data_IF_917436680283
#
_entry.id   IF_917436680283
#
_cell.length_a   1.000
_cell.length_b   1.000
_cell.length_c   1.000
_cell.angle_alpha   90.00
_cell.angle_beta   90.00
_cell.angle_gamma   90.00
#
_symmetry.space_group_name_H-M   'P 1'
#
loop_
_entity.id
_entity.type
_entity.pdbx_description
1 polymer ?
#
# COMPACT_ATOMS: atom_id res chain seq x y z
N UNK A 1 -30.35 67.60 -4.29
CA UNK A 1 -29.15 66.32 -3.76
C UNK A 1 -29.67 65.28 -3.88
N UNK A 2 -29.10 64.34 -4.74
CA UNK A 2 -28.99 63.12 -4.89
C UNK A 2 -27.28 62.09 -4.63
N UNK A 3 -27.76 61.32 -3.57
CA UNK A 3 -26.94 60.49 -2.74
C UNK A 3 -26.80 59.69 -3.45
N UNK A 4 -25.12 59.17 -4.31
CA UNK A 4 -25.05 57.87 -4.72
C UNK A 4 -24.77 57.06 -3.81
N UNK A 5 -25.49 55.36 -3.24
CA UNK A 5 -25.07 54.63 -2.54
C UNK A 5 -23.78 53.43 -3.94
N UNK A 6 -22.25 54.06 -3.80
CA UNK A 6 -21.85 53.06 -4.18
C UNK A 6 -21.34 51.37 -3.69
N UNK A 7 -21.69 50.48 -4.33
CA UNK A 7 -21.40 49.31 -3.74
C UNK A 7 -20.19 48.96 -4.20
N UNK A 8 -19.53 48.83 -3.07
CA UNK A 8 -17.56 47.76 -3.07
C UNK A 8 -17.97 46.59 -3.65
N UNK A 9 -17.28 46.45 -4.93
CA UNK A 9 -17.38 44.52 -5.26
C UNK A 9 -16.73 43.84 -3.98
N UNK A 10 -17.18 42.85 -3.62
CA UNK A 10 -16.78 42.02 -2.41
C UNK A 10 -15.57 41.29 -3.97
N UNK A 11 -14.26 41.54 -3.61
CA UNK A 11 -13.48 40.49 -3.80
C UNK A 11 -13.48 39.31 -3.28
N UNK A 12 -13.83 38.45 -4.07
CA UNK A 12 -13.97 36.84 -4.29
C UNK A 12 -12.05 36.38 -4.25
N UNK A 13 -11.81 36.20 -3.03
CA UNK A 13 -10.76 35.13 -2.76
C UNK A 13 -10.47 33.81 -3.60
N UNK A 14 -9.72 33.87 -4.91
CA UNK A 14 -9.37 32.52 -5.04
C UNK A 14 -8.50 31.96 -4.26
N UNK A 15 -9.20 30.76 -3.37
CA UNK A 15 -8.03 30.18 -3.01
C UNK A 15 -6.99 29.67 -3.61
N UNK A 16 -6.43 29.74 -3.52
CA UNK A 16 -4.88 28.84 -4.07
C UNK A 16 -4.70 27.48 -4.16
N UNK A 17 -5.42 26.76 -4.65
CA UNK A 17 -5.46 25.32 -3.61
C UNK A 17 -4.06 24.85 -3.87
N UNK A 18 -3.28 24.28 -3.02
CA UNK A 18 -2.02 24.35 -2.89
C UNK A 18 -1.66 23.05 -3.72
N UNK A 19 -0.75 22.89 -4.97
CA UNK A 19 -0.30 21.96 -5.37
C UNK A 19 0.53 20.81 -4.30
N UNK A 20 -0.10 19.35 -4.70
CA UNK A 20 0.79 18.37 -3.68
C UNK A 20 2.00 18.26 -4.30
N UNK A 21 2.82 18.11 -3.33
CA UNK A 21 4.40 18.16 -3.36
C UNK A 21 4.45 16.87 -4.21
N UNK A 22 5.51 16.45 -5.12
CA UNK A 22 6.20 15.06 -5.60
C UNK A 22 7.41 15.20 -5.39
N UNK A 23 7.46 14.01 -4.58
CA UNK A 23 8.79 13.57 -4.00
C UNK A 23 9.47 12.56 -5.17
N UNK A 24 10.99 12.93 -5.30
CA UNK A 24 11.74 11.92 -6.13
C UNK A 24 12.41 10.92 -5.39
N UNK A 25 13.26 10.21 -5.72
CA UNK A 25 14.04 9.06 -4.67
C UNK A 25 15.95 8.86 -5.07
N UNK A 26 15.76 8.40 -3.94
CA UNK A 26 17.26 7.31 -4.14
C UNK A 26 17.16 6.17 -3.55
N UNK A 27 18.33 5.55 -4.13
CA UNK A 27 18.32 4.40 -3.97
C UNK A 27 19.33 3.74 -3.28
N UNK A 28 18.95 3.46 -2.02
CA UNK A 28 20.29 3.37 -1.05
C UNK A 28 21.37 1.62 -0.93
N UNK A 29 20.12 0.97 -1.46
CA UNK A 29 20.47 -0.19 -1.54
C UNK A 29 19.22 -1.46 -2.49
N UNK A 30 20.01 -2.63 -2.76
CA UNK A 30 18.75 -3.84 -3.12
C UNK A 30 19.32 -4.75 -2.90
N UNK A 31 18.47 -5.76 -2.53
CA UNK A 31 18.26 -6.80 -1.97
C UNK A 31 17.81 -7.78 -3.23
N UNK A 32 17.89 -8.99 -3.11
CA UNK A 32 17.55 -9.81 -4.54
C UNK A 32 15.81 -10.59 -3.79
N UNK A 33 15.06 -10.79 -4.93
CA UNK A 33 13.77 -10.64 -4.43
C UNK A 33 13.47 -11.11 -5.89
N UNK A 34 12.99 -12.84 -5.39
CA UNK A 34 12.24 -13.74 -5.78
C UNK A 34 10.85 -13.59 -7.45
N UNK A 35 11.55 -13.55 -8.55
CA UNK A 35 10.53 -13.16 -9.73
C UNK A 35 9.18 -14.21 -9.76
N UNK A 36 9.19 -15.05 -8.91
CA UNK A 36 8.00 -15.88 -8.43
C UNK A 36 6.63 -15.11 -8.07
N UNK A 37 7.51 -14.13 -7.30
CA UNK A 37 6.03 -13.56 -6.57
C UNK A 37 5.97 -12.56 -7.48
N UNK A 38 4.44 -12.56 -7.61
CA UNK A 38 3.30 -11.86 -8.26
C UNK A 38 2.72 -10.73 -7.20
N UNK A 39 3.87 -10.17 -6.70
CA UNK A 39 3.18 -9.16 -5.23
C UNK A 39 2.32 -8.80 -5.04
N UNK A 40 1.29 -8.98 -4.59
CA UNK A 40 -0.04 -8.16 -4.22
C UNK A 40 0.16 -7.04 -2.08
N UNK A 41 0.88 -8.15 -1.45
CA UNK A 41 0.89 -7.37 -0.26
C UNK A 41 2.81 -7.48 -0.01
N UNK A 42 3.40 -6.77 1.11
CA UNK A 42 4.77 -6.49 1.63
C UNK A 42 4.82 -6.31 2.82
N UNK A 43 5.30 -6.94 4.29
CA UNK A 43 5.35 -6.46 4.92
C UNK A 43 6.46 -6.62 5.95
N UNK A 44 7.21 -6.20 6.99
CA UNK A 44 8.55 -6.36 7.06
C UNK A 44 8.28 -6.35 8.85
N UNK A 45 7.87 -7.79 9.64
CA UNK A 45 7.71 -7.84 11.06
C UNK A 45 8.59 -8.85 11.73
N UNK A 46 8.90 -8.67 12.63
CA UNK A 46 9.70 -9.26 13.80
C UNK A 46 11.06 -9.86 12.88
N UNK A 47 12.11 -9.58 12.62
CA UNK A 47 13.24 -9.96 11.21
C UNK A 47 12.75 -10.26 9.99
N UNK A 48 11.17 -10.31 9.35
CA UNK A 48 11.04 -11.30 8.67
C UNK A 48 10.13 -10.94 7.23
N UNK A 49 10.35 -10.92 6.23
CA UNK A 49 9.46 -10.07 5.66
C UNK A 49 8.38 -10.61 5.01
N UNK A 50 7.29 -10.97 5.04
CA UNK A 50 6.45 -11.48 4.59
C UNK A 50 5.52 -11.43 3.49
N UNK A 51 5.36 -12.00 2.05
CA UNK A 51 4.65 -11.38 0.90
C UNK A 51 3.76 -12.16 0.24
N UNK A 52 2.41 -11.64 0.26
CA UNK A 52 1.41 -12.48 -0.23
C UNK A 52 1.70 -12.39 -2.38
N UNK A 53 1.64 -13.29 -2.58
CA UNK A 53 1.85 -13.52 -3.91
C UNK A 53 0.42 -13.70 -4.66
N UNK A 54 -0.04 -13.05 -5.77
CA UNK A 54 -1.16 -13.41 -6.28
C UNK A 54 -1.29 -14.61 -7.49
N UNK A 55 -2.24 -14.68 -7.91
CA UNK A 55 -2.64 -15.15 -9.13
C UNK A 55 -3.38 -16.86 -8.92
N UNK A 56 -4.47 -17.17 -9.46
CA UNK A 56 -5.50 -18.10 -9.45
C UNK A 56 -4.13 -19.59 -10.01
N UNK A 57 -4.65 -20.83 -8.70
CA UNK A 57 -4.07 -21.54 -9.20
C UNK A 57 -2.41 -21.66 -8.49
N UNK A 58 -2.03 -20.89 -8.27
CA UNK A 58 -0.57 -20.12 -8.12
C UNK A 58 -0.36 -19.03 -7.05
N UNK A 59 -1.73 -18.61 -5.71
CA UNK A 59 -1.41 -18.09 -4.74
C UNK A 59 -0.76 -18.53 -3.46
N UNK A 60 0.05 -17.44 -3.38
CA UNK A 60 1.19 -17.98 -1.86
C UNK A 60 1.78 -17.17 -0.80
N UNK A 61 1.46 -17.30 0.24
CA UNK A 61 2.28 -16.63 0.83
C UNK A 61 3.56 -17.21 1.54
N UNK A 62 4.83 -16.43 1.43
CA UNK A 62 5.86 -16.66 1.56
C UNK A 62 6.68 -15.44 2.44
N UNK A 63 7.72 -16.40 3.04
CA UNK A 63 8.05 -15.59 4.72
C UNK A 63 10.13 -15.91 4.25
N UNK A 64 10.59 -14.85 4.16
CA UNK A 64 11.88 -14.64 4.22
C UNK A 64 12.32 -14.04 5.27
N UNK A 65 13.82 -14.61 5.97
CA UNK A 65 14.95 -13.89 6.95
C UNK A 65 15.04 -12.55 6.39
N UNK A 66 14.69 -11.77 7.28
CA UNK A 66 15.03 -10.03 6.70
C UNK A 66 16.26 -9.62 7.68
N UNK A 67 16.82 -9.08 6.60
CA UNK A 67 17.16 -9.20 5.39
C UNK A 67 18.17 -9.75 4.58
N UNK A 68 18.70 -10.82 5.27
CA UNK A 68 18.94 -11.76 4.42
C UNK A 68 18.74 -12.40 3.03
N UNK A 69 17.37 -12.21 3.11
CA UNK A 69 16.19 -12.90 1.63
C UNK A 69 15.98 -14.30 1.83
N UNK A 70 16.54 -15.24 2.47
CA UNK A 70 16.61 -16.49 2.56
C UNK A 70 15.02 -17.30 2.76
N UNK A 71 14.21 -17.51 2.06
CA UNK A 71 13.29 -18.70 2.32
C UNK A 71 12.74 -18.90 3.27
N UNK A 72 12.04 -19.21 4.60
CA UNK A 72 11.82 -20.01 5.29
C UNK A 72 10.60 -20.57 5.45
N UNK A 73 9.58 -20.12 4.96
CA UNK A 73 8.72 -20.67 4.67
C UNK A 73 7.36 -20.19 3.30
N UNK A 74 6.93 -21.59 2.86
CA UNK A 74 5.59 -21.07 1.62
C UNK A 74 4.61 -21.47 1.82
N UNK A 75 3.55 -20.91 1.90
CA UNK A 75 2.25 -21.57 2.35
C UNK A 75 1.67 -21.26 1.01
N UNK A 76 1.07 -22.39 0.60
CA UNK A 76 -0.22 -22.47 -0.53
C UNK A 76 -1.48 -21.99 -0.24
N UNK A 77 -1.69 -20.92 -1.21
CA UNK A 77 -3.34 -20.48 -0.86
C UNK A 77 -4.06 -21.58 -1.52
N UNK A 78 -5.60 -21.76 -1.21
CA UNK A 78 -6.39 -22.14 -1.95
C UNK A 78 -7.06 -21.94 -3.53
N UNK A 79 -6.08 -22.81 -4.78
CA UNK A 79 -6.15 -22.62 -5.89
C UNK A 79 -7.21 -22.04 -5.95
N UNK A 80 -8.52 -21.55 -5.86
CA UNK A 80 -9.99 -21.14 -6.30
C UNK A 80 -9.42 -19.59 -5.58
N UNK A 81 -8.51 -18.73 -4.56
CA UNK A 81 -8.21 -17.85 -4.25
C UNK A 81 -6.92 -17.09 -5.23
N UNK A 82 -8.01 -15.84 -5.24
CA UNK A 82 -6.28 -14.71 -5.34
C UNK A 82 -6.02 -14.23 -4.41
N UNK A 83 -4.62 -14.18 -3.60
CA UNK A 83 -4.32 -13.42 -2.67
C UNK A 83 -3.94 -12.04 -2.84
N UNK A 84 -4.16 -11.35 -1.93
CA UNK A 84 -4.07 -9.63 -2.16
C UNK A 84 -3.08 -9.55 -0.75
N UNK A 85 -3.66 -7.73 -0.26
CA UNK A 85 -2.74 -7.21 0.24
C UNK A 85 -2.81 -7.88 2.02
N UNK A 86 -1.57 -7.90 2.42
CA UNK A 86 -1.59 -8.96 3.81
C UNK A 86 -1.05 -7.49 4.56
N UNK A 87 -1.30 -7.58 6.03
CA UNK A 87 -1.02 -6.96 7.01
C UNK A 87 -0.77 -7.96 8.51
N UNK A 88 -0.07 -8.08 9.61
CA UNK A 88 0.56 -8.17 10.58
C UNK A 88 -0.52 -7.65 11.94
N UNK A 89 -1.16 -8.00 12.37
CA UNK A 89 -2.12 -7.56 13.60
C UNK A 89 -2.01 -8.25 14.73
N UNK A 90 -1.73 -8.73 16.00
CA UNK A 90 -1.98 -8.77 16.92
C UNK A 90 -0.99 -10.30 17.22
N UNK A 91 -0.18 -10.26 16.45
CA UNK A 91 0.77 -11.86 16.10
C UNK A 91 -0.32 -12.73 14.85
N UNK A 92 -0.73 -12.00 14.36
CA UNK A 92 -1.61 -12.87 13.19
C UNK A 92 -1.49 -12.10 12.09
N UNK A 93 -1.10 -13.17 11.01
CA UNK A 93 -1.40 -12.67 9.76
C UNK A 93 -2.47 -12.54 8.79
N UNK A 94 -3.21 -11.22 8.73
CA UNK A 94 -4.25 -10.82 7.70
C UNK A 94 -4.26 -10.85 6.02
N UNK A 95 -4.73 -11.25 4.72
CA UNK A 95 -4.34 -11.75 3.76
C UNK A 95 -5.86 -11.24 3.10
N UNK A 96 -5.81 -10.46 2.72
CA UNK A 96 -7.35 -9.90 1.73
C UNK A 96 -7.08 -10.96 0.77
N UNK A 97 -8.48 -11.09 -0.08
CA UNK A 97 -8.48 -11.73 -1.38
C UNK A 97 -9.06 -10.84 -2.67
N UNK A 98 -9.43 -11.01 -4.03
CA UNK A 98 -9.65 -10.36 -4.65
C UNK A 98 -11.25 -10.72 -4.89
N UNK A 99 -11.77 -11.52 -5.72
CA UNK A 99 -12.76 -11.67 -6.12
C UNK A 99 -13.57 -12.58 -4.94
N UNK A 100 -12.94 -13.09 -4.35
CA UNK A 100 -13.94 -14.18 -3.34
C UNK A 100 -14.04 -13.51 -1.95
N UNK A 101 -13.71 -12.05 -2.07
CA UNK A 101 -14.44 -11.15 -1.03
C UNK A 101 -14.15 -11.17 0.81
N UNK A 102 -13.15 -12.52 0.80
CA UNK A 102 -12.72 -12.92 2.43
C UNK A 102 -11.63 -12.85 2.81
N UNK A 103 -11.29 -12.04 3.87
CA UNK A 103 -10.08 -12.34 4.70
C UNK A 103 -9.34 -13.24 5.10
N UNK A 104 -8.39 -13.82 4.77
CA UNK A 104 -7.88 -14.93 5.63
C UNK A 104 -7.14 -14.65 7.22
N UNK A 105 -7.29 -15.07 7.97
CA UNK A 105 -6.68 -14.94 9.03
C UNK A 105 -5.25 -15.73 9.62
N UNK A 106 -4.07 -15.55 9.24
CA UNK A 106 -3.09 -16.80 10.23
C UNK A 106 -2.09 -16.28 11.13
N UNK A 107 -2.13 -18.09 12.09
CA UNK A 107 -1.64 -17.39 13.13
C UNK A 107 0.04 -17.17 12.81
N UNK A 108 0.56 -16.87 13.69
CA UNK A 108 2.14 -16.50 13.37
C UNK A 108 2.87 -17.01 14.98
N UNK A 109 4.30 -17.61 14.50
CA UNK A 109 4.63 -17.78 13.45
C UNK A 109 4.51 -18.83 12.12
N UNK A 110 3.72 -19.78 12.90
CA UNK A 110 3.23 -21.40 12.30
C UNK A 110 2.49 -21.33 10.67
N UNK A 111 2.14 -20.13 10.84
CA UNK A 111 1.25 -20.19 9.73
C UNK A 111 0.12 -20.79 9.62
N UNK A 112 -0.66 -21.17 10.25
CA UNK A 112 -1.66 -22.21 10.23
C UNK A 112 -3.23 -21.12 10.01
N UNK A 113 -3.65 -21.57 9.35
CA UNK A 113 -5.03 -21.31 9.24
C UNK A 113 -6.16 -20.88 10.28
N UNK A 114 -6.14 -20.27 10.84
CA UNK A 114 -7.03 -19.99 12.18
C UNK A 114 -8.84 -19.27 11.60
N UNK A 115 -8.97 -18.90 10.09
CA UNK A 115 -10.46 -18.77 9.71
C UNK A 115 -10.52 -17.49 8.66
N UNK A 116 -11.36 -17.31 8.42
CA UNK A 116 -11.46 -16.26 7.13
C UNK A 116 -13.22 -15.35 7.79
N UNK A 117 -12.76 -14.29 7.14
CA UNK A 117 -14.24 -13.43 7.40
C UNK A 117 -14.28 -12.64 6.24
N UNK A 118 -16.13 -12.35 5.73
CA UNK A 118 -16.24 -11.47 4.87
C UNK A 118 -15.65 -10.24 4.38
N UNK A 119 -15.48 -9.65 3.39
CA UNK A 119 -15.10 -8.59 2.84
C UNK A 119 -16.30 -8.10 2.62
N UNK A 120 -16.61 -6.27 2.59
CA UNK A 120 -17.47 -5.37 1.87
C UNK A 120 -17.69 -5.75 0.53
N UNK A 121 -16.56 -6.04 0.00
CA UNK A 121 -15.79 -5.66 -1.56
C UNK A 121 -14.84 -6.49 -1.83
N UNK A 122 -14.11 -6.24 -2.68
CA UNK A 122 -12.74 -6.63 -3.08
C UNK A 122 -11.88 -6.11 -2.31
N UNK A 123 -10.65 -7.05 -1.88
CA UNK A 123 -9.80 -6.57 -1.30
C UNK A 123 -8.28 -6.25 -1.82
N UNK A 124 -7.62 -5.30 -1.43
CA UNK A 124 -6.56 -5.64 -2.89
C UNK A 124 -5.27 -5.09 -1.31
N UNK A 125 -5.11 -3.54 -1.22
CA UNK A 125 -3.77 -3.58 -0.46
C UNK A 125 -4.17 -3.41 0.85
N UNK A 126 -3.00 -4.03 2.22
CA UNK A 126 -4.12 -4.17 3.82
C UNK A 126 -2.55 -3.45 4.26
N UNK A 127 -2.74 -2.74 5.16
CA UNK A 127 -1.68 -1.80 6.36
C UNK A 127 -2.17 -1.71 7.59
N UNK A 128 -2.02 -1.37 8.52
CA UNK A 128 -2.21 -1.23 9.94
C UNK A 128 -1.69 -0.13 11.01
N UNK A 129 -2.53 0.57 11.54
CA UNK A 129 -2.11 1.37 12.55
C UNK A 129 -2.75 0.74 13.65
N UNK A 130 -1.34 0.25 14.73
CA UNK A 130 -1.91 -0.01 16.33
C UNK A 130 -2.78 -1.34 15.49
N UNK A 131 -4.41 -1.49 16.23
CA UNK A 131 -5.20 -2.58 15.94
C UNK A 131 -6.29 -2.02 15.08
N UNK A 132 -6.24 -1.22 14.45
CA UNK A 132 -7.04 -1.03 12.93
C UNK A 132 -6.59 -1.36 11.63
N UNK A 133 -6.98 -2.25 11.12
CA UNK A 133 -6.78 -2.52 9.60
C UNK A 133 -6.95 -1.28 8.73
N UNK A 134 -6.52 -1.01 7.76
CA UNK A 134 -6.46 -0.47 6.46
C UNK A 134 -6.82 -1.27 5.38
N UNK A 135 -7.37 -0.76 4.31
CA UNK A 135 -7.01 -1.63 3.57
C UNK A 135 -7.90 -1.08 2.10
N UNK A 136 -7.54 -1.25 1.18
CA UNK A 136 -8.15 -0.77 -0.12
C UNK A 136 -8.53 -1.76 -1.20
N UNK A 137 -9.47 -1.26 -2.37
CA UNK A 137 -10.35 -2.43 -3.26
C UNK A 137 -10.35 -1.98 -4.61
N UNK A 138 -8.90 -0.89 -4.84
CA UNK A 138 -9.16 -0.55 -6.31
C UNK A 138 -9.80 1.05 -6.60
N UNK A 139 -10.74 1.34 -5.74
CA UNK A 139 -12.12 2.43 -5.86
C UNK A 139 -11.19 3.76 -5.45
N UNK A 140 -11.12 5.21 -5.40
CA UNK A 140 -10.59 5.98 -4.50
C UNK A 140 -11.61 5.76 -2.66
N UNK A 141 -11.46 4.74 -2.25
CA UNK A 141 -11.77 4.77 -0.58
C UNK A 141 -10.69 4.19 -0.06
N UNK A 142 -10.46 4.11 0.82
CA UNK A 142 -9.63 3.49 2.12
C UNK A 142 -10.88 3.13 2.74
N UNK A 143 -11.08 1.86 3.69
CA UNK A 143 -11.77 0.75 4.46
C UNK A 143 -10.65 1.24 5.76
N UNK A 144 -11.18 1.04 6.70
CA UNK A 144 -10.89 1.01 8.25
C UNK A 144 -11.66 0.16 9.27
N UNK A 145 -11.54 -0.88 10.02
CA UNK A 145 -11.82 -1.36 10.63
C UNK A 145 -10.91 -1.86 12.26
N UNK A 146 -11.14 -1.61 13.50
CA UNK A 146 -10.84 -2.10 14.58
C UNK A 146 -11.09 -3.90 14.97
N UNK A 147 -9.72 -3.97 14.79
CA UNK A 147 -9.44 -5.67 14.97
C UNK A 147 -9.30 -5.87 16.46
N UNK A 148 -9.98 -4.89 17.25
CA UNK A 148 -10.17 -5.35 18.72
C UNK A 148 -10.91 -4.90 19.00
N UNK A 149 -12.21 -4.57 18.24
CA UNK A 149 -13.52 -4.11 18.76
C UNK A 149 -14.20 -4.53 18.32
N UNK A 150 -15.22 -4.18 17.91
CA UNK A 150 -16.98 -4.93 17.16
C UNK A 150 -16.72 -4.69 15.51
N UNK A 151 -15.32 -4.30 15.02
CA UNK A 151 -15.03 -4.55 13.52
C UNK A 151 -15.87 -3.66 12.77
N UNK A 152 -16.90 -2.79 14.03
CA UNK A 152 -17.44 -1.58 12.57
C UNK A 152 -16.48 -1.09 11.44
N UNK A 153 -17.19 -1.64 9.89
CA UNK A 153 -16.15 -0.77 9.42
C UNK A 153 -16.54 0.75 8.65
N UNK A 154 -15.56 1.41 8.80
CA UNK A 154 -15.48 2.96 8.38
C UNK A 154 -14.77 3.09 7.04
N UNK A 155 -14.98 3.98 6.03
CA UNK A 155 -14.70 4.49 5.11
C UNK A 155 -14.37 5.83 4.73
N UNK A 156 -12.52 5.92 4.44
CA UNK A 156 -12.67 7.29 3.98
C UNK A 156 -12.55 7.39 2.59
N UNK A 157 -13.15 8.77 1.88
CA UNK A 157 -12.73 8.71 0.80
C UNK A 157 -11.57 9.67 0.43
N UNK A 158 -10.28 9.30 -0.83
CA UNK A 158 -9.49 9.84 -0.77
C UNK A 158 -9.07 10.98 -2.09
N UNK A 159 -8.64 11.77 -1.99
CA UNK A 159 -8.78 12.73 -2.97
C UNK A 159 -7.38 13.79 -2.89
N UNK A 160 -6.75 13.64 -4.23
CA UNK A 160 -5.89 14.34 -4.67
C UNK A 160 -6.44 15.63 -5.44
N UNK A 161 -5.94 16.94 -4.66
CA UNK A 161 -6.49 18.27 -5.08
C UNK A 161 -7.57 18.44 -5.33
N UNK A 162 -8.54 17.69 -4.60
CA UNK A 162 -10.32 17.41 -4.32
C UNK A 162 -10.72 16.36 -5.38
N UNK A 163 -9.79 15.93 -6.08
CA UNK A 163 -10.08 15.18 -7.41
C UNK A 163 -10.43 13.45 -6.55
N UNK A 164 -11.24 12.69 -6.73
CA UNK A 164 -11.44 11.02 -5.87
C UNK A 164 -9.96 10.70 -6.83
N UNK A 165 -8.89 10.27 -6.00
CA UNK A 165 -7.54 9.48 -6.45
C UNK A 165 -8.44 7.51 -6.58
N UNK A 166 -8.00 7.06 -7.72
CA UNK A 166 -8.66 5.92 -7.99
C UNK A 166 -7.56 5.23 -7.63
N UNK A 167 -7.24 3.36 -8.40
CA UNK A 167 -6.66 2.48 -8.38
C UNK A 167 -5.31 1.91 -7.22
N UNK A 168 -6.05 2.45 -5.47
CA UNK A 168 -5.41 2.45 -4.63
C UNK A 168 -5.06 1.10 -4.41
N UNK A 169 -3.83 0.98 -4.39
CA UNK A 169 -3.73 -0.74 -4.08
C UNK A 169 -2.79 -1.39 -2.76
N UNK A 170 -1.56 -1.74 -3.15
CA UNK A 170 -0.92 -2.29 -1.97
C UNK A 170 -0.86 -0.87 -1.23
N UNK A 171 -0.66 -1.13 0.24
CA UNK A 171 -0.86 0.27 1.25
C UNK A 171 0.07 -0.36 2.38
N UNK A 172 1.40 0.95 3.08
CA UNK A 172 1.58 0.71 4.42
C UNK A 172 1.77 1.74 5.07
N UNK A 173 1.70 1.73 6.20
CA UNK A 173 1.45 2.83 7.54
C UNK A 173 2.63 3.77 7.27
N UNK A 174 2.93 4.50 6.79
CA UNK A 174 4.51 5.10 7.38
C UNK A 174 4.58 6.59 8.25
N UNK A 175 4.79 6.64 9.20
CA UNK A 175 4.97 8.00 10.26
C UNK A 175 3.58 8.90 10.26
N UNK A 176 2.45 7.70 10.52
CA UNK A 176 1.25 8.53 10.68
C UNK A 176 0.40 8.77 8.94
N UNK A 177 0.68 7.82 8.02
CA UNK A 177 0.31 8.16 7.12
C UNK A 177 -0.35 7.03 6.31
N UNK A 178 -1.05 6.22 5.10
CA UNK A 178 -1.27 5.63 4.67
C UNK A 178 -0.57 5.79 3.36
N UNK A 179 0.59 5.40 3.08
CA UNK A 179 1.07 5.39 1.83
C UNK A 179 0.86 4.04 0.93
N UNK A 180 0.16 4.63 -0.03
CA UNK A 180 -0.45 3.79 -1.05
C UNK A 180 -0.26 3.83 -2.56
N UNK A 181 0.36 2.38 -3.46
CA UNK A 181 0.73 2.15 -4.82
C UNK A 181 -0.92 2.77 -5.82
N UNK A 182 -0.02 3.01 -6.59
CA UNK A 182 -1.63 3.58 -7.75
C UNK A 182 -1.04 2.62 -8.42
N UNK A 183 -1.98 2.15 -8.77
CA UNK A 183 -1.84 0.72 -9.92
C UNK A 183 -1.94 1.29 -11.25
N UNK A 184 -1.17 0.42 -12.20
CA UNK A 184 -0.38 0.96 -13.57
C UNK A 184 0.02 2.09 -13.49
N UNK A 185 0.75 2.85 -13.08
CA UNK A 185 1.63 4.02 -12.73
C UNK A 185 2.38 3.51 -11.81
N UNK A 186 3.95 4.47 -11.72
CA UNK A 186 5.45 4.12 -11.09
C UNK A 186 4.89 5.42 -9.50
N UNK A 187 3.94 5.47 -9.18
CA UNK A 187 3.58 6.56 -7.99
C UNK A 187 3.16 6.21 -6.99
N UNK A 188 3.59 6.66 -5.50
CA UNK A 188 2.83 5.84 -4.41
C UNK A 188 1.97 7.22 -3.94
N UNK A 189 1.17 7.25 -3.88
CA UNK A 189 0.62 8.75 -2.94
C UNK A 189 0.61 8.46 -1.07
N UNK A 190 0.95 9.36 -0.72
CA UNK A 190 1.06 9.33 0.54
C UNK A 190 -0.22 10.43 1.53
N UNK A 191 -1.20 9.55 2.27
CA UNK A 191 -2.42 10.02 2.17
C UNK A 191 -2.64 10.68 4.05
N UNK A 192 -3.08 11.03 3.89
CA UNK A 192 -3.70 11.51 5.72
C UNK A 192 -4.45 10.79 5.96
N UNK A 193 -4.49 10.00 6.76
CA UNK A 193 -6.07 8.78 7.11
C UNK A 193 -6.95 9.65 7.95
N UNK A 194 -6.50 10.85 8.22
CA UNK A 194 -7.87 11.87 8.98
C UNK A 194 -8.81 12.60 8.42
N UNK A 195 -8.46 12.92 7.31
CA UNK A 195 -8.84 13.50 6.09
C UNK A 195 -8.98 13.06 5.08
N UNK A 196 -8.53 11.86 4.18
CA UNK A 196 -8.32 11.44 3.44
C UNK A 196 -7.71 12.13 1.95
N UNK A 197 -7.16 13.44 2.33
CA UNK A 197 -6.02 14.28 1.36
C UNK A 197 -4.75 13.40 1.03
N UNK A 198 -4.52 13.27 0.14
CA UNK A 198 -3.34 12.73 -0.42
C UNK A 198 -2.42 14.46 -0.24
N UNK A 199 -1.51 14.07 0.36
CA UNK A 199 0.09 15.43 0.89
C UNK A 199 0.74 15.16 0.17
N UNK A 200 1.53 14.23 -0.26
CA UNK A 200 2.27 14.11 -1.13
C UNK A 200 2.31 13.01 -2.65
N UNK A 201 2.82 13.09 -3.67
CA UNK A 201 3.28 11.88 -3.99
C UNK A 201 4.68 11.37 -4.26
N UNK A 202 5.03 10.19 -4.77
CA UNK A 202 6.28 10.01 -4.87
C UNK A 202 6.76 8.78 -6.15
N UNK A 203 7.06 9.64 -7.11
CA UNK A 203 7.33 9.04 -8.07
C UNK A 203 8.76 8.19 -8.26
N UNK A 204 8.49 7.22 -8.76
CA UNK A 204 9.39 5.77 -8.37
C UNK A 204 9.78 5.62 -10.33
N UNK A 205 9.58 6.19 -10.97
CA UNK A 205 9.43 6.22 -12.64
C UNK A 205 11.05 5.59 -12.47
N UNK A 206 11.16 4.73 -13.66
CA UNK A 206 12.66 4.37 -14.00
C UNK A 206 13.67 3.35 -12.67
N UNK A 207 12.97 3.11 -11.54
CA UNK A 207 13.49 2.82 -10.41
C UNK A 207 13.48 0.78 -10.82
N UNK A 208 12.76 0.38 -11.45
CA UNK A 208 13.10 -0.82 -11.97
C UNK A 208 13.85 -0.27 -13.72
N UNK A 209 15.74 -0.97 -13.51
CA UNK A 209 15.93 -0.53 -14.95
C UNK A 209 15.44 -1.54 -15.78
N UNK A 210 15.50 -1.30 -17.41
CA UNK A 210 15.15 -1.60 -18.90
C UNK A 210 15.98 -3.41 -18.54
N UNK A 211 17.01 -3.16 -18.40
CA UNK A 211 17.84 -3.81 -18.73
C UNK A 211 16.90 -5.78 -17.24
N UNK A 212 16.51 -5.13 -16.52
CA UNK A 212 16.00 -6.00 -15.24
C UNK A 212 14.64 -6.46 -15.54
N UNK A 213 13.59 -6.21 -16.35
CA UNK A 213 12.80 -5.81 -17.49
C UNK A 213 12.55 -7.52 -17.81
N UNK A 214 11.78 -8.27 -17.62
CA UNK A 214 11.60 -9.33 -18.58
C UNK A 214 10.05 -9.12 -19.30
N UNK A 215 9.85 -10.42 -20.02
CA UNK A 215 8.25 -10.16 -20.73
C UNK A 215 7.34 -10.16 -19.94
N UNK A 216 7.18 -10.74 -18.62
CA UNK A 216 6.28 -11.29 -17.43
C UNK A 216 6.70 -10.16 -16.56
N UNK A 217 7.34 -9.14 -16.32
CA UNK A 217 7.73 -8.18 -15.71
C UNK A 217 6.33 -6.99 -15.23
N UNK A 218 5.78 -6.95 -14.33
CA UNK A 218 4.48 -6.61 -14.58
C UNK A 218 4.48 -4.90 -13.34
N UNK A 219 3.89 -4.56 -13.03
CA UNK A 219 3.70 -3.27 -12.52
C UNK A 219 4.38 -3.09 -11.20
N UNK A 220 4.81 -1.96 -10.31
CA UNK A 220 5.22 -1.28 -9.08
C UNK A 220 4.13 -1.90 -8.08
N UNK A 221 4.54 -2.74 -7.26
CA UNK A 221 3.46 -3.04 -6.35
C UNK A 221 4.09 -3.47 -5.18
N UNK A 222 3.89 -3.37 -3.93
CA UNK A 222 4.70 -3.15 -2.48
C UNK A 222 5.24 -2.70 -2.18
N UNK A 223 4.57 -2.35 -0.86
CA UNK A 223 5.78 -0.96 0.15
C UNK A 223 5.91 -1.93 1.69
N UNK A 224 7.12 -1.42 1.84
CA UNK A 224 7.42 -2.00 3.60
C UNK A 224 8.46 -0.76 4.36
N UNK A 225 7.95 -0.48 5.45
CA UNK A 225 9.03 -0.39 6.31
C UNK A 225 9.40 -1.33 7.22
N UNK A 226 11.11 -1.36 7.57
CA UNK A 226 11.48 -1.92 8.48
C UNK A 226 11.37 -0.99 9.87
N UNK A 227 10.62 -1.82 10.27
CA UNK A 227 10.35 -1.40 11.77
C UNK A 227 11.46 -1.00 12.67
N UNK A 228 12.67 -1.20 12.50
CA UNK A 228 13.75 -1.38 13.84
C UNK A 228 14.72 0.07 12.70
N UNK A 229 15.22 0.02 11.79
CA UNK A 229 15.65 1.00 11.26
C UNK A 229 15.04 1.94 10.46
N UNK A 230 13.98 1.87 10.36
CA UNK A 230 12.38 2.87 9.03
C UNK A 230 13.15 2.87 8.06
N UNK A 231 13.81 1.89 7.18
CA UNK A 231 14.48 1.99 6.02
C UNK A 231 12.86 1.59 5.05
N UNK A 232 13.05 2.76 3.79
CA UNK A 232 11.74 2.37 2.75
C UNK A 232 12.07 1.39 1.86
N UNK A 233 11.89 0.29 1.81
CA UNK A 233 11.61 -0.77 1.09
C UNK A 233 10.15 -0.71 -0.08
N UNK A 234 10.68 -1.36 -1.46
CA UNK A 234 9.46 -1.08 -2.47
C UNK A 234 10.25 -1.92 -3.73
N UNK A 235 8.83 -2.88 -3.95
CA UNK A 235 9.25 -3.86 -5.23
C UNK A 235 8.44 -3.84 -6.28
N UNK A 236 7.87 -4.59 -6.86
CA UNK A 236 7.06 -4.98 -8.12
C UNK A 236 6.42 -6.10 -8.14
N UNK A 237 5.62 -6.44 -9.34
CA UNK A 237 5.12 -7.65 -9.36
C UNK A 237 6.19 -8.55 -10.08
N UNK A 238 6.34 -9.46 -10.10
CA UNK A 238 7.86 -10.31 -10.64
C UNK A 238 8.57 -9.40 -11.23
N UNK A 239 9.07 -8.79 -9.50
CA UNK A 239 10.68 -8.08 -9.95
C UNK A 239 11.76 -8.64 -9.50
N UNK A 240 13.05 -8.60 -9.92
CA UNK A 240 14.45 -9.34 -9.73
C UNK A 240 14.60 -8.99 -8.37
N UNK A 241 14.13 -7.46 -7.73
CA UNK A 241 15.03 -6.59 -7.11
C UNK A 241 13.97 -6.13 -5.86
N UNK A 242 14.31 -6.31 -4.20
CA UNK A 242 13.64 -5.27 -3.19
C UNK A 242 14.12 -4.60 -3.50
N UNK A 243 14.04 -2.59 -3.17
CA UNK A 243 14.80 -1.50 -3.16
C UNK A 243 14.82 -0.49 -2.27
N UNK A 244 15.70 -0.93 -1.41
CA UNK A 244 15.50 0.42 -0.39
C UNK A 244 15.78 1.81 -1.04
N UNK A 245 14.80 2.64 -0.48
CA UNK A 245 14.77 4.14 -0.73
C UNK A 245 15.08 5.10 -0.06
N UNK A 246 15.16 6.47 -0.19
CA UNK A 246 14.86 7.33 0.90
C UNK A 246 14.69 8.69 -0.36
N UNK A 247 13.67 9.52 0.53
CA UNK A 247 12.86 10.45 -0.67
C UNK A 247 14.05 11.23 -0.71
N UNK A 248 14.00 12.50 -2.03
CA UNK A 248 14.30 13.02 -2.36
C UNK A 248 13.01 14.20 -2.63
N UNK A 249 13.38 15.68 -1.85
CA UNK A 249 12.52 16.48 -1.63
C UNK A 249 12.84 16.98 -3.20
N UNK A 250 11.69 17.40 -3.92
CA UNK A 250 12.30 18.53 -5.12
C UNK A 250 12.50 19.82 -4.34
N UNK A 251 14.13 19.96 -4.63
CA UNK A 251 14.94 21.07 -4.47
C UNK A 251 14.09 22.32 -5.10
N UNK A 252 13.98 23.65 -4.02
CA UNK A 252 13.30 24.46 -4.94
C UNK A 252 13.89 25.35 -6.08
#
# INVERSE_FOLDING_TARGET
MLVGSGTCPAAESESQQATVPTYGYEVVSRLRFDRANFTQGLEIFDGRLYVSSGLYGDSMIRVYDFPAMEEIQAVPVDPRIFAEGLTVIDNRLVVLTWRERVMLVYSLPDMSLLGQSALPGQGWGATRSGSTLWFSDGSHYLYSADMSGDGQLARLPVTLEGRPLRNLNELEWVDGEIWANVWQTDEIARIDPGTGDVVGLIDLSGLLPDEDRLRDTDVLNGIAIDPITQAIWVTGKRWPWLFEITLENDAD
#
